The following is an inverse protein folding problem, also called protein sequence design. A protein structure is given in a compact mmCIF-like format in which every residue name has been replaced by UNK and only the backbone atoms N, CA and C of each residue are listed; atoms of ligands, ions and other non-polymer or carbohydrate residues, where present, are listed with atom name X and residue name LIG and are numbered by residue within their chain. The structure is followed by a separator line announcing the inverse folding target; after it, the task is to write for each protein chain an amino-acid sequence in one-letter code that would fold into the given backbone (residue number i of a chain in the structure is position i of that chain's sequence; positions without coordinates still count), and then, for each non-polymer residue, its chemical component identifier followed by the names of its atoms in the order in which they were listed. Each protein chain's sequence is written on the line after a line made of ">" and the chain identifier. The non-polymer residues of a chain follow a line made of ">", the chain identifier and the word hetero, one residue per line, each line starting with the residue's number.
data_IF_361203241355
#
_entry.id   IF_361203241355
#
_cell.length_a   1.000
_cell.length_b   1.000
_cell.length_c   1.000
_cell.angle_alpha   90.00
_cell.angle_beta   90.00
_cell.angle_gamma   90.00
#
_symmetry.space_group_name_H-M   'P 1'
#
loop_
_entity.id
_entity.type
_entity.pdbx_description
1 polymer ?
#
# COMPACT_ATOMS: atom_id res chain seq x y z
N UNK A 1 24.68 9.25 10.95
CA UNK A 1 23.08 8.83 11.51
C UNK A 1 23.17 7.09 11.10
N UNK A 2 24.23 6.78 10.20
CA UNK A 2 24.87 5.44 10.14
C UNK A 2 25.15 4.99 11.39
N UNK A 3 26.17 5.19 12.02
CA UNK A 3 27.16 5.58 12.84
C UNK A 3 26.45 5.50 14.10
N UNK A 4 26.09 6.02 14.53
CA UNK A 4 24.82 6.65 15.96
C UNK A 4 23.81 4.58 15.89
N UNK A 5 23.33 4.66 14.94
CA UNK A 5 22.43 3.05 14.57
C UNK A 5 23.13 2.23 14.95
N UNK A 6 24.82 1.94 14.43
CA UNK A 6 25.58 0.96 14.66
C UNK A 6 25.94 0.71 16.12
N UNK A 7 26.08 2.03 17.14
CA UNK A 7 26.41 1.71 18.28
C UNK A 7 25.08 1.61 19.34
N UNK A 8 23.72 2.05 19.10
CA UNK A 8 22.55 1.90 20.05
C UNK A 8 21.90 0.91 19.30
N UNK A 9 21.99 0.32 18.06
CA UNK A 9 20.69 -0.41 17.34
C UNK A 9 19.34 0.13 17.32
N UNK A 10 19.27 1.52 17.07
CA UNK A 10 17.77 2.34 17.67
C UNK A 10 16.92 1.80 16.60
N UNK A 11 17.50 1.63 15.30
CA UNK A 11 16.78 1.10 13.70
C UNK A 11 17.22 0.18 13.39
N UNK A 12 17.15 -1.27 13.89
CA UNK A 12 17.60 -2.76 13.38
C UNK A 12 17.31 -3.12 11.88
N UNK A 13 15.83 -2.05 11.44
CA UNK A 13 15.71 -2.57 10.29
C UNK A 13 16.45 -1.78 9.39
N UNK A 14 17.19 -0.76 9.40
CA UNK A 14 18.26 -0.53 8.19
C UNK A 14 19.15 -0.93 8.14
N UNK A 15 19.74 -2.60 8.85
CA UNK A 15 20.70 -2.95 8.35
C UNK A 15 20.32 -4.31 7.37
N UNK A 16 18.76 -4.48 7.07
CA UNK A 16 18.35 -5.49 6.66
C UNK A 16 17.87 -5.03 5.26
N UNK A 17 18.33 -4.17 4.61
CA UNK A 17 18.13 -3.63 3.59
C UNK A 17 19.54 -3.69 2.48
N UNK A 18 19.77 -5.05 2.79
CA UNK A 18 20.65 -6.01 1.50
C UNK A 18 19.58 -6.63 0.41
N UNK A 19 18.49 -6.45 0.29
CA UNK A 19 17.91 -6.51 -0.59
C UNK A 19 17.54 -5.86 -1.59
N UNK A 20 17.98 -5.93 -3.13
CA UNK A 20 17.78 -5.15 -3.98
C UNK A 20 16.63 -5.04 -3.99
N UNK A 21 15.91 -4.21 -3.72
CA UNK A 21 14.38 -4.47 -3.76
C UNK A 21 14.28 -3.10 -4.60
N UNK A 22 13.68 -3.13 -5.78
CA UNK A 22 13.59 -1.87 -7.11
C UNK A 22 12.15 -1.37 -6.63
N UNK A 23 11.87 -1.39 -5.45
CA UNK A 23 10.67 -1.09 -4.72
C UNK A 23 10.60 0.86 -4.40
N UNK A 24 11.66 1.19 -4.52
CA UNK A 24 11.55 2.26 -4.29
C UNK A 24 11.79 3.23 -5.67
N UNK A 25 11.90 2.74 -6.52
CA UNK A 25 11.52 3.16 -8.05
C UNK A 25 10.76 2.88 -8.64
N UNK A 26 10.23 1.34 -8.35
CA UNK A 26 8.80 1.17 -8.41
C UNK A 26 7.87 2.57 -7.78
N UNK A 27 8.17 2.56 -6.57
CA UNK A 27 6.89 3.99 -5.81
C UNK A 27 6.90 5.35 -6.52
N UNK A 28 8.22 5.66 -7.10
CA UNK A 28 8.00 7.06 -7.71
C UNK A 28 7.35 7.09 -8.92
N UNK A 29 7.81 5.76 -9.77
CA UNK A 29 7.36 5.57 -11.26
C UNK A 29 5.66 5.79 -10.76
N UNK A 30 5.17 5.05 -9.78
CA UNK A 30 3.96 4.53 -9.88
C UNK A 30 2.89 6.31 -9.62
N UNK A 31 4.03 6.82 -8.41
CA UNK A 31 3.75 8.51 -8.27
C UNK A 31 3.47 9.25 -9.13
N UNK A 32 4.37 9.27 -10.24
CA UNK A 32 4.43 9.80 -11.08
C UNK A 32 3.31 9.68 -11.86
N UNK A 33 3.07 8.62 -12.74
CA UNK A 33 1.85 8.12 -13.54
C UNK A 33 0.44 8.21 -12.74
N UNK A 34 0.42 8.15 -11.43
CA UNK A 34 -1.14 8.85 -10.64
C UNK A 34 -1.01 10.39 -10.79
N UNK A 35 -0.07 11.09 -10.54
CA UNK A 35 -0.19 12.62 -11.03
C UNK A 35 -0.57 12.85 -12.25
N UNK A 36 0.04 12.22 -13.73
CA UNK A 36 0.32 12.52 -15.09
C UNK A 36 -1.49 11.93 -15.39
N UNK A 37 -1.93 11.15 -14.17
CA UNK A 37 -3.51 10.63 -15.14
C UNK A 37 -4.30 11.01 -14.09
N UNK A 38 -4.67 11.68 -12.92
CA UNK A 38 -5.13 11.94 -12.24
C UNK A 38 -5.38 13.76 -11.79
N UNK A 39 -4.05 13.98 -11.65
CA UNK A 39 -3.87 15.51 -10.79
C UNK A 39 -5.45 16.43 -11.46
N UNK A 40 -5.57 16.77 -12.84
CA UNK A 40 -6.42 17.24 -12.98
C UNK A 40 -7.89 16.95 -13.05
N UNK A 41 -7.43 15.18 -13.25
CA UNK A 41 -9.26 14.59 -13.78
C UNK A 41 -10.20 14.16 -12.55
N UNK A 42 -8.69 13.88 -11.23
CA UNK A 42 -9.25 12.97 -10.12
C UNK A 42 -8.77 13.20 -9.10
N UNK A 43 -8.09 14.21 -8.13
CA UNK A 43 -7.48 14.25 -7.18
C UNK A 43 -7.72 13.32 -5.88
N UNK A 44 -8.84 12.65 -5.67
CA UNK A 44 -9.40 11.64 -4.75
C UNK A 44 -8.76 10.50 -5.11
N UNK A 45 -8.65 10.10 -6.42
CA UNK A 45 -8.51 8.52 -6.68
C UNK A 45 -6.68 8.76 -6.88
N UNK A 46 -6.26 10.15 -7.03
CA UNK A 46 -4.45 9.98 -6.91
C UNK A 46 -4.31 9.81 -5.42
N UNK A 47 -5.04 10.86 -4.73
CA UNK A 47 -4.89 10.32 -3.22
C UNK A 47 -4.85 8.98 -2.42
N UNK A 48 -6.24 8.61 -2.84
CA UNK A 48 -6.43 7.30 -2.42
C UNK A 48 -5.53 6.19 -3.13
N UNK A 49 -4.75 5.95 -4.05
CA UNK A 49 -3.44 5.07 -4.35
C UNK A 49 -2.41 5.17 -3.97
N UNK A 50 -2.26 6.78 -3.64
CA UNK A 50 -0.53 7.31 -2.54
C UNK A 50 -1.32 6.39 -1.59
N UNK A 51 -2.26 7.31 -0.73
CA UNK A 51 -2.03 6.66 0.74
C UNK A 51 -2.78 4.94 1.20
N UNK A 52 -3.38 4.25 -0.21
CA UNK A 52 -3.15 2.68 0.21
C UNK A 52 -1.76 2.43 0.34
N UNK A 53 -1.32 2.66 -0.52
CA UNK A 53 0.52 2.19 -0.58
C UNK A 53 1.51 2.58 0.48
N UNK A 54 1.14 3.89 0.70
CA UNK A 54 2.00 4.65 2.13
C UNK A 54 1.55 4.23 3.15
N UNK A 55 0.09 3.91 3.43
CA UNK A 55 0.12 3.18 4.77
C UNK A 55 -0.71 2.27 4.70
N UNK A 56 -1.06 1.26 3.74
CA UNK A 56 -1.42 0.18 3.67
C UNK A 56 -0.59 -1.01 3.88
N UNK A 57 0.57 -0.46 3.10
CA UNK A 57 1.63 -1.79 2.87
C UNK A 57 2.92 -1.25 3.97
N UNK A 58 2.88 0.70 4.40
CA UNK A 58 4.10 0.04 5.42
C UNK A 58 3.72 -0.27 6.66
N UNK A 59 2.37 0.19 7.16
CA UNK A 59 1.68 -0.85 8.43
C UNK A 59 1.32 -1.90 8.50
N UNK A 60 1.25 -2.93 6.77
CA UNK A 60 1.23 -3.96 6.97
C UNK A 60 2.80 -5.10 6.73
N UNK A 61 3.34 -4.07 6.39
CA UNK A 61 4.73 -4.66 6.70
C UNK A 61 5.42 -4.48 8.21
N UNK A 62 4.85 -3.27 9.13
CA UNK A 62 5.54 -3.00 10.38
C UNK A 62 4.78 -4.45 11.37
N UNK A 63 3.34 -4.59 11.00
CA UNK A 63 2.51 -5.24 12.06
C UNK A 63 2.96 -6.77 11.59
N UNK A 64 3.13 -7.42 10.21
CA UNK A 64 3.20 -8.85 9.78
C UNK A 64 4.49 -9.11 10.56
N UNK A 65 5.70 -8.33 10.47
CA UNK A 65 6.81 -8.59 11.74
C UNK A 65 6.70 -8.10 12.86
N UNK A 66 6.44 -7.42 13.72
CA UNK A 66 6.04 -7.47 14.94
C UNK A 66 5.18 -8.25 15.26
N UNK A 67 4.08 -8.82 14.90
CA UNK A 67 3.57 -10.01 15.68
C UNK A 67 3.63 -11.07 15.03
N UNK A 68 3.75 -11.93 15.73
CA UNK A 68 3.64 -13.32 15.38
C UNK A 68 2.58 -14.20 15.39
N UNK A 69 2.28 -14.53 13.53
CA UNK A 69 1.12 -14.89 13.36
C UNK A 69 0.98 -16.00 11.83
N UNK A 70 -0.23 -16.63 11.82
CA UNK A 70 0.00 -17.44 10.54
C UNK A 70 0.56 -17.07 9.91
N UNK A 71 1.46 -17.50 8.76
CA UNK A 71 2.39 -17.11 7.99
C UNK A 71 2.70 -17.94 6.90
N UNK A 72 2.36 -17.52 5.38
CA UNK A 72 2.79 -18.06 4.04
C UNK A 72 3.81 -18.22 3.54
N UNK A 73 4.51 -18.50 1.95
CA UNK A 73 5.32 -18.18 1.69
C UNK A 73 4.78 -17.95 0.05
N UNK A 74 4.51 -16.64 -0.42
CA UNK A 74 4.40 -16.67 -2.19
C UNK A 74 4.90 -15.89 -2.80
N UNK A 75 5.50 -16.31 -3.67
CA UNK A 75 6.93 -15.62 -4.66
C UNK A 75 7.94 -15.63 -3.81
N UNK A 76 7.93 -16.36 -3.07
CA UNK A 76 9.56 -16.13 -2.16
C UNK A 76 9.58 -15.07 -1.20
N UNK A 77 8.32 -14.47 -0.92
CA UNK A 77 8.53 -13.59 -0.04
C UNK A 77 7.44 -14.28 1.19
N UNK A 78 7.61 -14.28 2.37
CA UNK A 78 6.84 -14.10 3.22
C UNK A 78 5.75 -13.37 3.68
N UNK A 79 4.61 -13.73 3.64
CA UNK A 79 3.70 -13.06 4.19
C UNK A 79 2.83 -13.31 5.80
N UNK A 80 2.28 -12.42 6.18
CA UNK A 80 1.52 -12.97 7.21
C UNK A 80 0.27 -12.57 7.63
N UNK A 81 -0.60 -13.12 8.03
CA UNK A 81 -2.09 -12.99 8.20
C UNK A 81 -2.75 -11.67 8.89
N UNK A 82 -1.38 -11.12 9.97
CA UNK A 82 -1.57 -9.94 10.53
C UNK A 82 -1.62 -8.71 9.64
N UNK A 83 -0.40 -8.76 8.56
CA UNK A 83 -0.27 -8.07 7.52
C UNK A 83 -0.87 -7.81 6.68
N UNK A 84 -2.22 -8.88 6.36
CA UNK A 84 -2.81 -8.75 5.16
C UNK A 84 -4.09 -8.38 5.62
N UNK A 85 -4.22 -8.63 6.88
CA UNK A 85 -5.80 -7.92 7.84
C UNK A 85 -5.53 -6.64 8.18
N UNK A 86 -4.22 -6.11 8.23
CA UNK A 86 -3.87 -4.92 8.41
C UNK A 86 -3.90 -4.10 7.18
N UNK A 87 -3.38 -3.93 6.38
CA UNK A 87 -3.41 -4.00 4.52
C UNK A 87 -5.14 -3.53 4.64
N UNK A 88 -5.71 -4.54 4.57
CA UNK A 88 -7.45 -4.82 4.22
C UNK A 88 -7.53 -3.38 5.19
N UNK A 89 -7.59 -3.51 6.16
CA UNK A 89 -7.95 -2.77 7.70
C UNK A 89 -7.98 -1.09 6.77
N UNK A 90 -6.27 -1.02 6.96
CA UNK A 90 -6.03 0.62 6.41
C UNK A 90 -6.06 0.82 4.58
N UNK A 91 -6.34 0.09 4.40
CA UNK A 91 -6.87 0.38 2.72
C UNK A 91 -8.67 0.83 3.03
N UNK A 92 -9.07 0.05 3.45
CA UNK A 92 -10.66 -0.07 3.33
C UNK A 92 -10.76 1.68 4.56
N UNK A 93 -9.83 2.14 5.59
CA UNK A 93 -10.05 3.21 6.67
C UNK A 93 -9.76 4.17 5.19
N UNK A 94 -8.54 4.28 4.41
CA UNK A 94 -8.38 5.10 2.95
C UNK A 94 -9.07 5.62 2.62
N UNK A 95 -9.66 4.70 1.77
CA UNK A 95 -10.97 4.22 0.74
C UNK A 95 -12.03 5.05 1.69
N UNK A 96 -12.38 4.93 2.38
CA UNK A 96 -13.87 5.14 2.88
C UNK A 96 -13.93 6.72 3.39
N UNK A 97 -12.78 7.05 3.87
CA UNK A 97 -12.08 8.61 4.11
C UNK A 97 -12.57 9.52 3.17
N UNK A 98 -11.50 9.15 1.89
CA UNK A 98 -11.70 9.73 0.52
C UNK A 98 -12.88 9.43 0.15
N UNK A 99 -13.56 8.77 0.01
CA UNK A 99 -14.69 8.23 -0.76
C UNK A 99 -15.83 9.42 -0.10
N UNK A 100 -16.19 9.42 0.97
CA UNK A 100 -16.84 10.43 1.82
C UNK A 100 -16.74 11.66 1.56
N UNK A 101 -15.24 11.66 1.60
CA UNK A 101 -15.02 13.05 1.55
C UNK A 101 -15.48 14.01 -0.14
N UNK A 102 -15.25 12.79 -0.68
CA UNK A 102 -15.79 12.89 -2.56
C UNK A 102 -17.34 12.70 -2.30
N UNK A 103 -18.02 12.13 -1.62
CA UNK A 103 -19.38 12.08 -2.30
C UNK A 103 -20.23 12.01 -0.93
N UNK A 104 -19.67 12.59 0.18
CA UNK A 104 -20.67 12.36 1.36
C UNK A 104 -21.71 11.38 1.95
N UNK A 105 -21.50 10.45 1.70
CA UNK A 105 -21.88 9.25 1.19
C UNK A 105 -21.43 8.03 1.28
N UNK A 106 -21.41 6.64 2.23
CA UNK A 106 -20.98 5.64 2.23
C UNK A 106 -21.26 4.70 1.36
N UNK A 107 -20.29 4.09 0.86
CA UNK A 107 -20.87 3.18 -0.47
C UNK A 107 -20.17 1.77 -0.16
N UNK A 108 -21.18 0.50 -0.59
CA UNK A 108 -20.58 -0.45 -0.40
C UNK A 108 -18.94 -0.83 -1.56
N UNK A 109 -18.56 0.07 -2.37
CA UNK A 109 -18.10 0.11 -3.68
C UNK A 109 -16.11 0.14 -2.96
N UNK A 110 -16.19 0.81 -1.70
CA UNK A 110 -14.95 1.22 -0.72
C UNK A 110 -14.75 -0.35 -0.18
N UNK A 111 -15.25 -1.38 0.14
CA UNK A 111 -14.80 -2.77 0.29
C UNK A 111 -14.60 -3.58 -1.14
N UNK A 112 -14.70 -3.40 -2.28
CA UNK A 112 -14.13 -4.18 -3.56
C UNK A 112 -13.03 -3.45 -3.72
N UNK A 113 -12.35 -1.86 -3.60
CA UNK A 113 -11.23 -1.05 -3.59
C UNK A 113 -9.96 -1.42 -2.75
N UNK A 114 -10.59 -2.05 -1.36
CA UNK A 114 -9.57 -2.10 -0.33
C UNK A 114 -9.57 -3.77 -0.65
N UNK A 115 -10.15 -4.77 -1.30
CA UNK A 115 -9.91 -6.15 -1.05
C UNK A 115 -9.06 -6.72 -2.46
N UNK A 116 -9.42 -5.58 -3.38
CA UNK A 116 -8.71 -5.77 -4.34
C UNK A 116 -7.12 -5.18 -4.31
N UNK A 117 -6.81 -4.02 -3.44
CA UNK A 117 -5.55 -3.60 -2.81
C UNK A 117 -4.70 -4.40 -2.47
N UNK A 118 -5.37 -5.10 -1.34
CA UNK A 118 -5.03 -6.41 -0.18
C UNK A 118 -4.40 -7.89 -0.84
N UNK A 119 -5.44 -7.91 -2.52
CA UNK A 119 -5.33 -8.82 -3.15
C UNK A 119 -4.26 -8.73 -4.13
N UNK A 120 -3.69 -7.51 -4.27
CA UNK A 120 -2.84 -6.90 -5.25
C UNK A 120 -1.43 -7.13 -4.68
N UNK A 121 -1.59 -6.87 -3.38
CA UNK A 121 -0.21 -6.82 -2.32
C UNK A 121 0.55 -8.23 -2.10
N UNK A 122 -0.75 -9.19 -2.14
CA UNK A 122 -0.14 -10.80 -2.39
C UNK A 122 0.58 -11.08 -3.49
N UNK A 123 0.51 -10.33 -4.43
CA UNK A 123 1.71 -10.48 -5.61
C UNK A 123 2.98 -9.60 -5.66
N UNK A 124 3.48 -8.91 -4.29
CA UNK A 124 4.79 -8.90 -4.56
C UNK A 124 5.69 -9.41 -4.71
N UNK A 125 6.35 -8.81 -5.61
CA UNK A 125 7.50 -10.10 -6.35
C UNK A 125 8.54 -8.41 -7.29
N UNK A 126 9.73 -8.37 -6.07
CA UNK A 126 10.80 -7.47 -6.13
C UNK A 126 10.59 -6.04 -6.83
N UNK A 127 9.46 -5.81 -5.36
CA UNK A 127 8.71 -4.33 -5.58
C UNK A 127 7.88 -4.26 -6.27
N UNK A 128 7.49 -5.12 -7.31
CA UNK A 128 6.10 -4.57 -8.49
C UNK A 128 4.86 -4.30 -7.38
N UNK A 129 4.39 -4.77 -6.16
CA UNK A 129 3.92 -4.39 -5.46
C UNK A 129 3.36 -2.42 -5.56
N UNK A 130 4.09 -2.34 -5.32
CA UNK A 130 4.61 -0.57 -4.93
C UNK A 130 4.30 0.32 -6.65
N UNK A 131 4.47 -0.81 -7.51
CA UNK A 131 3.87 0.12 -8.78
C UNK A 131 2.02 -0.36 -9.02
N UNK A 132 2.15 -1.81 -8.80
CA UNK A 132 0.68 -2.14 -9.12
C UNK A 132 -0.55 -1.91 -8.39
N UNK A 133 -0.04 -1.65 -6.81
CA UNK A 133 -1.05 -1.57 -5.88
C UNK A 133 -1.46 -0.16 -5.67
N UNK A 134 -0.90 0.82 -5.71
CA UNK A 134 -1.12 2.37 -6.05
C UNK A 134 -1.98 2.73 -7.49
N UNK A 135 -1.58 2.18 -8.35
CA UNK A 135 -2.73 2.50 -9.60
C UNK A 135 -3.82 1.78 -10.10
N UNK A 136 -3.96 0.57 -9.68
CA UNK A 136 -4.96 -0.33 -9.98
C UNK A 136 -6.36 0.23 -8.83
N UNK A 137 -5.22 0.49 -7.62
CA UNK A 137 -6.64 0.74 -6.65
C UNK A 137 -7.03 2.57 -6.89
N UNK A 138 -6.46 3.59 -7.75
CA UNK A 138 -6.65 4.21 -7.75
C UNK A 138 -7.81 4.53 -8.82
N UNK A 139 -7.34 3.62 -9.94
CA UNK A 139 -8.42 3.10 -11.16
C UNK A 139 -9.49 2.79 -10.63
N UNK A 140 -9.55 1.83 -9.89
CA UNK A 140 -10.45 1.26 -9.20
C UNK A 140 -11.29 1.89 -8.19
N UNK A 141 -10.74 2.87 -7.76
CA UNK A 141 -11.59 4.27 -7.16
C UNK A 141 -12.13 4.79 -7.68
N UNK A 142 -11.81 5.41 -8.66
CA UNK A 142 -12.20 6.24 -9.57
C UNK A 142 -13.46 5.65 -10.78
N UNK A 143 -12.97 4.50 -11.15
CA UNK A 143 -14.12 3.64 -12.03
C UNK A 143 -15.29 3.78 -10.87
N UNK A 144 -15.41 2.93 -9.89
CA UNK A 144 -16.14 2.90 -9.00
C UNK A 144 -16.94 3.98 -8.57
N UNK A 145 -16.43 4.72 -8.21
CA UNK A 145 -16.90 6.32 -7.81
C UNK A 145 -17.40 7.27 -9.06
N UNK A 146 -17.32 7.00 -10.28
CA UNK A 146 -17.81 7.61 -11.38
C UNK A 146 -19.21 7.04 -12.09
N UNK A 147 -19.35 5.88 -11.23
CA UNK A 147 -20.92 5.31 -11.51
C UNK A 147 -22.07 5.31 -10.46
#
# INVERSE_FOLDING_TARGET
>A
MVFINYTYKLFPTIEDVERKSYGTFFYCLSLFILIALFWDKDPYALITGFFIMTFGDGLAGLIGKSFNSKSWIFFKQKKSLFGTLTMFFTSLIVVSSIGYIQENNFNLNFFAVAFLATFLEQFSVFGIDNFIVPILSALSFNFLMAN
#
